data_IF_630124697663
#
_entry.id   IF_630124697663
#
_cell.length_a   1.000
_cell.length_b   1.000
_cell.length_c   1.000
_cell.angle_alpha   90.00
_cell.angle_beta   90.00
_cell.angle_gamma   90.00
#
_symmetry.space_group_name_H-M   'P 1'
#
loop_
_entity.id
_entity.type
_entity.pdbx_description
1 polymer ?
#
# COMPACT_ATOMS: atom_id res chain seq x y z
N UNK A 1 1.84 -13.28 20.47
CA UNK A 1 1.73 -12.09 20.12
C UNK A 1 1.58 -11.86 18.55
N UNK A 2 0.46 -10.68 17.86
CA UNK A 2 -0.49 -10.65 16.97
C UNK A 2 0.87 -11.02 15.67
N UNK A 3 0.93 -11.74 14.82
CA UNK A 3 1.94 -11.38 13.61
C UNK A 3 1.74 -10.59 12.72
N UNK A 4 3.18 -9.27 13.04
CA UNK A 4 2.56 -8.43 12.19
C UNK A 4 2.33 -8.52 10.52
N UNK A 5 1.42 -7.84 10.10
CA UNK A 5 1.50 -8.27 8.24
C UNK A 5 1.77 -6.89 7.55
N UNK A 6 2.57 -6.32 7.00
CA UNK A 6 2.66 -5.54 6.05
C UNK A 6 2.70 -5.78 4.80
N UNK A 7 1.72 -4.06 4.17
CA UNK A 7 1.34 -3.75 2.80
C UNK A 7 2.40 -3.12 2.33
N UNK A 8 2.38 -2.89 1.31
CA UNK A 8 3.35 -2.16 0.36
C UNK A 8 2.60 -1.74 -0.78
N UNK A 9 2.22 -0.45 -1.10
CA UNK A 9 1.71 0.21 -2.42
C UNK A 9 2.44 0.81 -2.70
N UNK A 10 2.53 1.44 -4.19
CA UNK A 10 3.22 2.32 -5.12
C UNK A 10 2.49 3.50 -5.37
N UNK A 11 2.18 4.75 -5.57
CA UNK A 11 1.40 5.60 -6.15
C UNK A 11 1.66 7.05 -6.59
N UNK A 12 1.05 7.78 -7.67
CA UNK A 12 1.46 8.55 -8.71
C UNK A 12 2.22 8.41 -9.86
N UNK A 13 3.07 9.09 -10.41
CA UNK A 13 3.74 8.83 -11.71
C UNK A 13 4.66 7.57 -11.50
N UNK A 14 4.63 7.03 -12.48
CA UNK A 14 6.05 5.69 -12.64
C UNK A 14 7.19 6.28 -12.66
N UNK A 15 7.93 5.76 -11.75
CA UNK A 15 9.47 6.21 -11.78
C UNK A 15 10.30 4.86 -12.20
N UNK A 16 11.60 4.86 -12.39
CA UNK A 16 12.40 4.04 -12.89
C UNK A 16 12.81 3.31 -11.70
N UNK A 17 12.34 4.06 -10.28
CA UNK A 17 13.01 3.36 -8.87
C UNK A 17 11.65 2.46 -8.05
N UNK A 18 10.94 2.44 -8.58
CA UNK A 18 9.80 1.97 -7.98
C UNK A 18 9.80 0.44 -7.69
N UNK A 19 9.68 -0.58 -8.56
CA UNK A 19 10.21 -1.70 -8.85
C UNK A 19 11.85 -2.06 -7.75
N UNK A 20 12.19 -1.27 -7.45
CA UNK A 20 13.69 -1.30 -6.93
C UNK A 20 13.53 -1.37 -5.49
N UNK A 21 12.92 -0.18 -4.86
CA UNK A 21 12.42 0.20 -3.36
C UNK A 21 11.17 -1.22 -3.05
N UNK A 22 10.60 -1.82 -3.90
CA UNK A 22 9.36 -2.60 -3.26
C UNK A 22 10.55 -4.15 -3.13
N UNK A 23 11.31 -4.60 -4.31
CA UNK A 23 12.09 -5.37 -3.75
C UNK A 23 13.40 -4.78 -2.32
N UNK A 24 13.58 -3.73 -2.17
CA UNK A 24 14.64 -3.81 -1.01
C UNK A 24 13.78 -4.15 0.45
N UNK A 25 12.47 -3.27 0.75
CA UNK A 25 11.41 -3.88 1.27
C UNK A 25 11.50 -5.41 1.73
N UNK A 26 10.91 -5.92 0.93
CA UNK A 26 11.22 -7.31 0.50
C UNK A 26 12.47 -8.31 1.32
N UNK A 27 13.35 -7.66 0.51
CA UNK A 27 14.61 -7.94 1.14
C UNK A 27 15.19 -8.29 2.51
N UNK A 28 14.95 -6.79 3.04
CA UNK A 28 14.92 -6.35 4.44
C UNK A 28 14.12 -7.06 5.45
N UNK A 29 12.85 -7.34 5.26
CA UNK A 29 12.05 -8.16 5.65
C UNK A 29 11.84 -9.41 5.59
N UNK A 30 12.31 -10.08 4.89
CA UNK A 30 12.81 -11.59 4.89
C UNK A 30 14.02 -12.07 5.33
N UNK A 31 15.25 -10.73 5.49
CA UNK A 31 16.11 -11.03 6.51
C UNK A 31 16.17 -10.15 7.88
N UNK A 32 14.99 -9.70 8.26
CA UNK A 32 15.14 -9.26 9.67
C UNK A 32 13.96 -10.07 10.40
N UNK A 33 12.52 -10.33 9.60
CA UNK A 33 11.62 -10.83 10.04
C UNK A 33 10.75 -11.81 9.09
N UNK A 34 11.87 -12.85 9.39
CA UNK A 34 10.94 -13.91 8.27
C UNK A 34 9.74 -14.36 7.88
N UNK A 35 8.96 -14.39 9.29
CA UNK A 35 7.75 -15.28 9.48
C UNK A 35 6.30 -13.90 9.04
N UNK A 36 7.07 -12.79 8.85
CA UNK A 36 6.16 -11.60 8.74
C UNK A 36 5.46 -11.72 7.28
N UNK A 37 4.04 -11.90 7.54
CA UNK A 37 3.05 -11.73 6.01
C UNK A 37 3.05 -10.11 5.58
N UNK A 38 3.51 -10.13 3.84
CA UNK A 38 3.93 -9.15 3.18
C UNK A 38 2.96 -9.64 2.11
N UNK A 39 1.95 -8.64 2.02
CA UNK A 39 1.26 -8.18 0.37
C UNK A 39 1.47 -7.00 0.20
N UNK A 40 1.03 -7.10 -1.40
CA UNK A 40 1.18 -5.49 -2.35
C UNK A 40 -0.17 -5.21 -2.65
N UNK A 41 -0.70 -3.89 -2.60
CA UNK A 41 -1.85 -3.24 -2.86
C UNK A 41 -1.63 -3.01 -4.89
N UNK A 42 -2.45 -3.70 -5.63
CA UNK A 42 -2.17 -3.46 -6.97
C UNK A 42 -2.84 -2.05 -7.36
N UNK A 43 -2.06 -1.46 -8.31
CA UNK A 43 -2.22 0.20 -8.50
C UNK A 43 -2.14 1.09 -7.34
N UNK A 44 -1.58 1.05 -6.32
CA UNK A 44 -1.39 2.08 -4.99
C UNK A 44 -2.69 1.98 -4.46
N UNK A 45 -3.42 3.57 -3.92
CA UNK A 45 -4.68 3.58 -2.85
C UNK A 45 -6.04 3.07 -4.15
N UNK A 46 -5.92 2.41 -5.51
CA UNK A 46 -7.09 2.44 -6.01
C UNK A 46 -6.92 0.80 -5.81
N UNK A 47 -6.04 -0.04 -5.36
CA UNK A 47 -5.73 -1.30 -5.18
C UNK A 47 -6.20 -1.42 -3.91
N UNK A 48 -5.63 -0.13 -3.04
CA UNK A 48 -6.11 -0.52 -1.64
C UNK A 48 -7.59 -0.17 -1.49
N UNK A 49 -8.41 0.45 -2.16
CA UNK A 49 -9.73 0.89 -2.28
C UNK A 49 -10.63 -0.47 -2.59
N UNK A 50 -10.25 -0.97 -3.40
CA UNK A 50 -11.02 -2.36 -4.08
C UNK A 50 -10.69 -3.45 -3.79
N UNK A 51 -10.14 -3.32 -2.73
CA UNK A 51 -9.22 -4.61 -1.87
C UNK A 51 -8.50 -5.84 -2.95
N UNK A 52 -7.62 -4.74 -3.70
CA UNK A 52 -7.23 -5.80 -4.11
C UNK A 52 -5.89 -6.01 -4.27
N UNK A 53 -5.07 -6.71 -3.98
CA UNK A 53 -3.87 -7.19 -3.28
C UNK A 53 -3.61 -8.18 -3.78
N UNK A 54 -2.19 -8.74 -3.66
CA UNK A 54 -0.94 -9.81 -3.92
C UNK A 54 -0.03 -10.12 -2.92
N UNK A 55 -0.60 -11.28 -2.07
CA UNK A 55 0.57 -11.93 -1.59
C UNK A 55 1.78 -12.21 -1.48
N UNK A 56 3.20 -11.41 -1.31
CA UNK A 56 4.36 -12.00 -1.56
C UNK A 56 4.80 -13.37 -0.93
N UNK A 57 4.38 -14.27 -2.01
CA UNK A 57 5.47 -15.88 -1.11
C UNK A 57 6.97 -16.22 -1.32
N UNK A 58 7.14 -16.99 -0.68
CA UNK A 58 8.87 -17.32 -0.40
C UNK A 58 9.93 -17.31 -1.87
N UNK A 59 8.97 -17.64 -3.03
CA UNK A 59 9.72 -17.97 -3.91
C UNK A 59 10.19 -16.87 -4.56
N UNK A 60 8.53 -15.59 -4.04
CA UNK A 60 9.11 -13.97 -4.78
C UNK A 60 10.11 -13.37 -3.78
N UNK A 61 9.94 -14.15 -2.54
CA UNK A 61 10.79 -13.36 -1.36
C UNK A 61 12.44 -13.65 -1.98
N UNK A 62 12.32 -14.79 -1.69
CA UNK A 62 14.41 -14.91 -2.57
C UNK A 62 14.92 -14.60 -3.55
N UNK A 63 13.35 -14.12 -4.09
CA UNK A 63 14.01 -13.49 -5.97
C UNK A 63 13.50 -12.03 -6.03
N UNK A 64 13.42 -11.25 -4.90
CA UNK A 64 13.14 -10.16 -4.83
C UNK A 64 14.02 -9.28 -5.32
N UNK A 65 15.17 -9.41 -5.44
CA UNK A 65 16.85 -9.01 -6.09
C UNK A 65 16.64 -8.17 -7.59
N UNK A 66 16.08 -9.22 -8.28
CA UNK A 66 15.38 -9.26 -9.38
C UNK A 66 14.71 -7.99 -9.56
N UNK A 67 13.72 -7.42 -8.92
CA UNK A 67 13.24 -5.90 -8.84
C UNK A 67 14.33 -5.28 -9.23
N UNK A 68 15.12 -5.04 -8.45
CA UNK A 68 16.51 -4.03 -9.13
C UNK A 68 17.19 -3.55 -10.32
N UNK A 69 16.91 -4.72 -11.72
CA UNK A 69 16.63 -4.47 -12.79
C UNK A 69 15.58 -3.98 -13.61
N UNK A 70 14.21 -3.85 -12.41
CA UNK A 70 13.40 -3.50 -13.91
C UNK A 70 13.27 -1.89 -13.41
N UNK A 71 12.55 -1.26 -14.33
CA UNK A 71 11.86 0.26 -14.03
C UNK A 71 10.20 0.26 -13.79
N UNK A 72 9.66 1.28 -13.38
CA UNK A 72 8.12 1.50 -12.82
C UNK A 72 7.81 0.89 -12.04
N UNK A 73 6.88 0.06 -11.44
CA UNK A 73 6.34 -0.50 -10.53
C UNK A 73 5.76 -1.55 -10.79
N UNK A 74 6.54 -2.65 -10.09
CA UNK A 74 5.64 -4.12 -10.47
C UNK A 74 4.86 -4.34 -9.87
N UNK A 75 3.94 -3.41 -8.74
CA UNK A 75 2.54 -3.51 -8.55
C UNK A 75 1.58 -2.79 -9.24
N UNK A 76 2.12 -1.82 -10.01
CA UNK A 76 1.03 -1.00 -11.19
C UNK A 76 1.30 0.39 -10.51
N UNK A 77 0.20 1.29 -10.70
CA UNK A 77 0.26 2.52 -9.88
C UNK A 77 -1.05 3.49 -10.25
N UNK A 78 -1.26 4.35 -9.69
CA UNK A 78 -2.31 4.64 -9.34
C UNK A 78 -2.49 6.33 -9.02
N UNK A 79 -3.07 7.12 -9.83
CA UNK A 79 -3.48 8.95 -8.78
C UNK A 79 -4.74 9.03 -8.91
N UNK A 80 -4.85 8.80 -7.51
CA UNK A 80 -5.86 8.89 -6.18
C UNK A 80 -5.47 9.49 -5.19
N UNK A 81 -6.47 10.61 -4.41
CA UNK A 81 -6.44 11.54 -3.47
C UNK A 81 -7.07 10.85 -2.33
N UNK A 82 -7.27 10.46 -1.45
CA UNK A 82 -8.26 9.54 -0.30
C UNK A 82 -8.87 10.91 0.02
N UNK A 83 -8.55 12.42 0.30
CA UNK A 83 -10.09 13.57 0.17
C UNK A 83 -10.48 13.82 -1.16
N UNK A 84 -10.35 13.61 -1.96
CA UNK A 84 -11.12 13.82 -2.91
C UNK A 84 -12.25 13.02 -3.07
N UNK A 85 -13.26 13.09 -2.41
CA UNK A 85 -14.28 11.98 -2.22
C UNK A 85 -15.04 11.86 -3.75
N UNK A 86 -15.40 13.51 -4.66
CA UNK A 86 -16.31 12.95 -5.79
C UNK A 86 -15.27 12.42 -6.77
N UNK A 87 -14.10 12.25 -7.01
CA UNK A 87 -13.07 11.63 -7.98
C UNK A 87 -13.17 10.32 -7.59
N UNK A 88 -12.86 9.67 -6.35
CA UNK A 88 -13.17 8.31 -6.26
C UNK A 88 -14.33 7.66 -6.38
N UNK A 89 -15.70 8.47 -6.26
CA UNK A 89 -16.94 8.31 -6.53
C UNK A 89 -17.10 8.02 -8.16
N UNK A 90 -16.99 9.30 -8.58
CA UNK A 90 -16.78 9.20 -10.03
C UNK A 90 -16.24 8.21 -10.68
N UNK A 91 -14.94 7.49 -10.55
CA UNK A 91 -14.10 6.82 -10.99
C UNK A 91 -14.41 5.12 -10.18
N UNK A 92 -15.41 5.05 -9.14
CA UNK A 92 -15.79 3.81 -9.04
C UNK A 92 -15.08 3.35 -7.76
N UNK A 93 -13.96 3.93 -6.69
CA UNK A 93 -13.37 3.54 -5.97
C UNK A 93 -13.95 3.24 -5.02
N UNK A 94 -15.09 4.13 -4.50
CA UNK A 94 -16.16 4.25 -3.73
C UNK A 94 -17.38 3.95 -3.84
N UNK A 95 -18.47 3.83 -2.93
CA UNK A 95 -19.64 4.37 -3.22
C UNK A 95 -20.22 5.62 -2.99
N UNK A 96 -21.64 6.15 -3.51
CA UNK A 96 -22.09 7.53 -3.13
C UNK A 96 -22.40 7.21 -1.53
N UNK A 97 -21.55 8.07 -0.74
CA UNK A 97 -21.69 8.57 0.66
C UNK A 97 -20.60 8.27 1.40
N UNK A 98 -19.40 6.65 1.02
CA UNK A 98 -18.70 6.57 1.60
C UNK A 98 -17.76 7.50 1.42
N UNK A 99 -16.38 7.53 2.55
CA UNK A 99 -15.15 8.43 2.67
C UNK A 99 -14.39 7.36 2.42
N UNK A 100 -13.53 7.99 1.63
CA UNK A 100 -12.20 7.22 0.67
C UNK A 100 -11.00 6.72 1.54
N UNK A 101 -11.34 7.63 3.33
CA UNK A 101 -10.29 7.55 4.24
C UNK A 101 -10.64 6.28 5.02
N UNK A 102 -12.14 5.89 5.24
CA UNK A 102 -13.02 5.08 6.33
C UNK A 102 -12.76 3.51 5.50
N UNK A 103 -12.92 3.67 4.10
CA UNK A 103 -12.98 2.42 3.02
C UNK A 103 -11.08 2.23 3.06
N UNK A 104 -10.36 2.92 3.08
CA UNK A 104 -9.06 2.24 2.70
C UNK A 104 -8.75 1.92 4.90
N UNK A 105 -9.09 2.67 5.50
CA UNK A 105 -9.29 1.98 7.25
C UNK A 105 -9.57 0.90 7.65
N UNK A 106 -11.26 0.46 6.96
CA UNK A 106 -11.69 -0.52 6.95
C UNK A 106 -10.85 -1.83 6.27
N UNK A 107 -10.33 -1.86 5.21
CA UNK A 107 -9.66 -2.28 3.99
C UNK A 107 -8.56 -2.95 4.93
N UNK A 108 -7.49 -1.97 5.49
CA UNK A 108 -6.68 -2.40 5.98
C UNK A 108 -6.60 -3.51 7.27
N UNK A 109 -7.72 -3.27 8.10
CA UNK A 109 -7.84 -3.96 9.39
C UNK A 109 -8.71 -5.16 8.82
N UNK A 110 -9.31 -5.27 7.68
CA UNK A 110 -9.67 -6.50 7.04
C UNK A 110 -8.60 -7.19 6.66
N UNK A 111 -7.72 -6.70 5.65
CA UNK A 111 -6.48 -7.30 5.76
C UNK A 111 -5.62 -7.68 6.64
N UNK A 112 -5.66 -7.57 7.74
CA UNK A 112 -5.12 -7.47 9.15
C UNK A 112 -3.62 -6.67 9.20
N UNK A 113 -3.71 -5.90 8.29
CA UNK A 113 -2.33 -5.04 8.04
C UNK A 113 -2.16 -3.77 9.53
N UNK A 114 -0.42 -4.24 9.59
CA UNK A 114 0.06 -3.78 10.88
C UNK A 114 1.08 -2.40 10.46
N UNK A 115 1.48 -2.55 9.19
CA UNK A 115 2.43 -1.65 8.77
C UNK A 115 1.92 -1.11 7.15
N UNK A 116 1.75 -0.13 6.65
CA UNK A 116 1.45 -0.04 5.43
C UNK A 116 2.70 1.00 4.81
N UNK A 117 3.45 0.41 4.00
CA UNK A 117 4.52 1.30 2.81
C UNK A 117 3.93 1.97 2.03
N UNK A 118 3.87 3.14 1.82
CA UNK A 118 3.73 4.06 0.99
C UNK A 118 4.96 4.52 0.07
N UNK A 119 5.24 4.06 -0.93
CA UNK A 119 5.99 4.35 -2.03
C UNK A 119 5.74 5.63 -3.42
N UNK A 120 5.89 6.93 -3.32
CA UNK A 120 6.00 7.74 -3.90
C UNK A 120 6.27 8.89 -3.49
N UNK A 121 5.53 10.54 -4.70
CA UNK A 121 6.37 11.76 -4.56
C UNK A 121 5.16 12.70 -3.28
N UNK A 122 5.25 14.19 -3.39
CA UNK A 122 4.33 14.47 -2.54
C UNK A 122 3.14 14.50 -2.69
N UNK A 123 2.31 14.08 -3.62
CA UNK A 123 1.36 14.05 -3.45
C UNK A 123 0.88 12.45 -2.59
N UNK A 124 1.65 11.21 -2.76
CA UNK A 124 1.50 10.48 -2.40
C UNK A 124 1.72 10.09 -0.73
N UNK A 125 2.75 10.73 -0.23
CA UNK A 125 2.91 11.04 0.91
C UNK A 125 1.79 11.92 1.95
N UNK A 126 1.73 13.41 0.86
CA UNK A 126 0.46 13.96 2.17
C UNK A 126 -0.79 12.87 1.78
N UNK A 127 -1.38 12.24 0.93
CA UNK A 127 -2.05 11.29 0.95
C UNK A 127 -2.04 10.24 2.47
N UNK A 128 -0.45 9.50 2.14
CA UNK A 128 -0.28 8.97 3.30
C UNK A 128 -0.63 9.58 4.82
N UNK A 129 -0.16 10.75 4.96
CA UNK A 129 -0.08 12.00 6.22
C UNK A 129 -1.86 11.59 6.05
N UNK A 130 -2.53 12.04 5.87
CA UNK A 130 -4.28 12.08 5.93
C UNK A 130 -4.70 10.56 6.43
N UNK A 131 -4.23 9.83 5.55
CA UNK A 131 -4.45 8.53 6.25
C UNK A 131 -3.98 8.06 7.58
N UNK A 132 -2.66 8.44 8.11
CA UNK A 132 -1.69 8.26 9.18
C UNK A 132 -2.71 8.73 9.84
N UNK A 133 -3.29 9.89 10.02
CA UNK A 133 -4.17 11.26 10.75
C UNK A 133 -5.31 10.68 11.07
N UNK A 134 -6.12 10.34 9.90
CA UNK A 134 -7.64 9.58 9.84
C UNK A 134 -7.34 8.21 11.10
N UNK A 135 -6.40 7.26 11.08
CA UNK A 135 -6.32 6.37 11.43
C UNK A 135 -5.63 6.37 13.16
N UNK A 136 -5.06 7.71 13.82
CA UNK A 136 -4.47 7.69 14.86
C UNK A 136 -6.04 8.63 15.37
N UNK A 137 -6.64 9.58 14.94
CA UNK A 137 -8.24 9.82 15.49
C UNK A 137 -8.69 9.01 15.79
N UNK A 138 -8.92 7.75 14.81
CA UNK A 138 -10.25 6.87 15.21
C UNK A 138 -9.40 5.33 15.93
N UNK A 139 -8.03 5.50 16.61
CA UNK A 139 -8.14 3.90 17.27
C UNK A 139 -7.55 3.62 16.64
N UNK A 140 -7.22 3.31 14.78
CA UNK A 140 -6.08 1.96 14.06
C UNK A 140 -4.87 1.61 15.43
N UNK A 141 -4.47 0.96 15.51
CA UNK A 141 -3.01 0.36 15.77
C UNK A 141 -2.09 -0.02 14.80
N UNK A 142 -1.86 0.67 13.29
CA UNK A 142 -1.04 1.08 12.29
C UNK A 142 -0.07 1.89 11.86
N UNK A 143 0.47 1.42 11.77
CA UNK A 143 1.78 2.30 10.88
C UNK A 143 1.93 3.18 9.76
N UNK A 144 1.88 3.97 8.63
CA UNK A 144 2.03 4.41 7.45
C UNK A 144 2.78 4.88 7.19
#
# INVERSE_FOLDING_TARGET
MAVDKVAILTAGGLAPCLSSTIGRLIVQYTKLVPDVEIIGYLNGYKGLLEGNSISIPDNVRTSAELLYKFGGSVLGNSRVKLTNVDDCVKKGYVKKGENPLEVAAAQLTKDGITILHTIGGDDTNTTAAELASYLALNGYNLTV
#
